data_IF_754875066620
#
_entry.id   IF_754875066620
#
_cell.length_a   1.000
_cell.length_b   1.000
_cell.length_c   1.000
_cell.angle_alpha   90.00
_cell.angle_beta   90.00
_cell.angle_gamma   90.00
#
_symmetry.space_group_name_H-M   'P 1'
#
loop_
_entity.id
_entity.type
_entity.pdbx_description
1 polymer ?
#
# COMPACT_ATOMS: atom_id res chain seq x y z
N UNK A 1 -5.38 7.09 -3.56
CA UNK A 1 -4.44 6.53 -3.09
C UNK A 1 -4.73 4.83 -3.18
N UNK A 2 -5.52 4.55 -2.65
CA UNK A 2 -6.01 2.86 -2.83
C UNK A 2 -6.51 2.34 -4.21
N UNK A 3 -7.72 3.34 -4.66
CA UNK A 3 -7.81 3.11 -6.38
C UNK A 3 -6.30 2.92 -7.03
N UNK A 4 -5.12 4.03 -7.11
CA UNK A 4 -4.31 3.94 -7.58
C UNK A 4 -3.47 2.63 -7.73
N UNK A 5 -3.04 2.23 -6.15
CA UNK A 5 -2.67 1.22 -6.18
C UNK A 5 -3.20 0.25 -6.54
N UNK A 6 -4.18 -0.03 -6.54
CA UNK A 6 -5.68 -1.29 -7.25
C UNK A 6 -4.85 -1.20 -8.59
N UNK A 7 -5.04 -0.22 -9.54
CA UNK A 7 -4.77 -0.15 -10.52
C UNK A 7 -3.50 -0.36 -10.92
N UNK A 8 -2.50 -0.15 -10.27
CA UNK A 8 -1.11 -0.75 -10.35
C UNK A 8 -0.98 -2.16 -10.20
N UNK A 9 -1.56 -2.41 -9.39
CA UNK A 9 -1.58 -4.23 -9.24
C UNK A 9 -1.95 -4.83 -10.32
N UNK A 10 -3.24 -4.42 -11.24
CA UNK A 10 -3.31 -4.83 -12.40
C UNK A 10 -2.96 -4.72 -13.77
N UNK A 11 -1.76 -3.93 -13.63
CA UNK A 11 -0.97 -3.86 -14.77
C UNK A 11 -0.14 -5.37 -14.95
N UNK A 12 -0.35 -5.96 -16.41
CA UNK A 12 -0.22 -7.05 -16.87
C UNK A 12 1.56 -7.21 -16.67
N UNK A 13 2.44 -6.10 -16.92
CA UNK A 13 3.70 -6.02 -17.26
C UNK A 13 4.76 -6.42 -15.95
N UNK A 14 3.92 -6.63 -14.90
CA UNK A 14 4.26 -6.86 -13.57
C UNK A 14 4.87 -8.27 -13.41
N UNK A 15 4.21 -9.06 -14.76
CA UNK A 15 4.78 -10.68 -14.95
C UNK A 15 6.21 -10.34 -15.20
N UNK A 16 6.65 -10.13 -16.02
CA UNK A 16 8.18 -9.91 -16.48
C UNK A 16 9.10 -9.45 -15.49
N UNK A 17 8.29 -8.67 -14.23
CA UNK A 17 9.35 -8.33 -13.17
C UNK A 17 9.65 -9.05 -12.26
N UNK A 18 10.70 -9.04 -11.60
CA UNK A 18 11.30 -9.49 -10.55
C UNK A 18 10.91 -9.17 -9.09
N UNK A 19 10.72 -8.10 -9.08
CA UNK A 19 10.04 -7.50 -7.41
C UNK A 19 9.42 -5.77 -7.87
N UNK A 20 8.90 -5.69 -6.48
CA UNK A 20 7.81 -4.12 -6.58
C UNK A 20 8.29 -3.84 -5.62
N UNK A 21 8.60 -2.38 -5.73
CA UNK A 21 8.64 -1.42 -3.97
C UNK A 21 7.58 -0.33 -4.66
N UNK A 22 6.61 -0.04 -3.33
CA UNK A 22 6.07 0.82 -3.10
C UNK A 22 6.02 1.72 -1.89
N UNK A 23 6.40 2.82 -2.43
CA UNK A 23 6.70 4.05 -1.37
C UNK A 23 5.36 4.87 -1.00
N UNK A 24 5.15 5.03 0.24
CA UNK A 24 4.33 5.79 0.58
C UNK A 24 4.59 7.17 1.61
N UNK A 25 4.51 8.58 0.89
CA UNK A 25 5.10 9.77 2.13
C UNK A 25 3.17 10.43 2.33
N UNK A 26 3.18 10.86 3.43
CA UNK A 26 1.79 11.15 3.77
C UNK A 26 2.48 11.93 5.10
N UNK A 27 0.98 12.42 5.50
CA UNK A 27 0.80 12.24 7.16
C UNK A 27 -0.15 10.80 7.75
N UNK A 28 0.67 10.50 8.51
CA UNK A 28 -0.03 9.39 9.27
C UNK A 28 -0.22 9.61 10.28
N UNK A 29 -1.24 8.45 11.23
CA UNK A 29 -1.62 8.22 12.47
C UNK A 29 -1.80 6.80 13.08
N UNK A 30 -1.87 6.69 14.20
CA UNK A 30 -2.50 6.00 14.47
C UNK A 30 -3.69 5.58 15.30
N UNK A 31 -4.78 5.07 15.41
CA UNK A 31 -5.99 4.68 15.83
C UNK A 31 -5.97 3.24 16.70
N UNK A 32 -5.73 3.02 17.46
CA UNK A 32 -5.63 1.76 18.48
C UNK A 32 -4.93 0.81 17.73
N UNK A 33 -5.14 -0.06 17.44
CA UNK A 33 -3.83 -1.30 16.85
C UNK A 33 -3.72 -1.15 15.09
N UNK A 34 -4.36 0.25 14.28
CA UNK A 34 -4.18 0.31 13.21
C UNK A 34 -3.49 1.78 13.05
N UNK A 35 -2.41 1.21 11.87
CA UNK A 35 -1.76 2.38 11.24
C UNK A 35 -2.54 2.81 9.77
N UNK A 36 -2.78 4.64 9.91
CA UNK A 36 -3.49 4.94 9.13
C UNK A 36 -2.63 5.82 8.11
N UNK A 37 -2.87 6.52 6.90
CA UNK A 37 -2.32 7.22 6.10
C UNK A 37 -3.42 8.54 5.72
N UNK A 38 -3.00 9.49 5.28
CA UNK A 38 -3.75 10.28 5.45
C UNK A 38 -3.82 10.71 3.65
N UNK A 39 -5.13 11.03 3.02
CA UNK A 39 -5.53 10.98 1.44
C UNK A 39 -5.37 12.82 1.47
N UNK A 40 -5.51 12.81 0.81
CA UNK A 40 -5.63 14.52 0.25
C UNK A 40 -7.14 14.80 0.10
N UNK A 41 -7.71 14.30 -0.11
CA UNK A 41 -9.62 14.54 0.47
C UNK A 41 -9.91 13.94 2.20
N UNK A 42 -8.79 13.90 3.01
CA UNK A 42 -8.80 14.20 4.14
C UNK A 42 -9.20 12.75 4.53
N UNK A 43 -9.71 11.86 3.73
CA UNK A 43 -10.02 10.50 4.13
C UNK A 43 -8.73 10.16 4.71
N UNK A 44 -9.21 9.02 5.72
CA UNK A 44 -8.00 7.85 5.94
C UNK A 44 -7.98 6.61 6.16
N UNK A 45 -6.62 5.97 5.36
CA UNK A 45 -6.64 5.12 4.47
C UNK A 45 -5.79 3.89 5.57
N UNK A 46 -6.63 2.76 6.04
CA UNK A 46 -5.50 1.34 6.91
C UNK A 46 -4.56 0.86 5.74
N UNK A 47 -3.30 1.08 7.10
CA UNK A 47 -2.19 0.43 6.15
C UNK A 47 -2.66 -1.04 5.60
N UNK A 48 -3.13 -1.58 6.37
CA UNK A 48 -4.04 -3.06 6.12
C UNK A 48 -4.50 -3.26 5.03
N UNK A 49 -5.75 -1.67 4.19
CA UNK A 49 -6.25 -1.69 3.11
C UNK A 49 -4.87 -1.79 2.01
N UNK A 50 -3.89 -1.24 2.40
CA UNK A 50 -2.85 -1.02 1.07
C UNK A 50 -2.27 -2.57 1.03
N UNK A 51 -2.01 -3.20 2.30
CA UNK A 51 -1.03 -4.42 2.19
C UNK A 51 -1.99 -5.95 1.77
N UNK A 52 -3.50 -5.63 1.91
CA UNK A 52 -4.30 -6.52 1.19
C UNK A 52 -4.03 -6.27 -0.26
N UNK A 53 -4.26 -5.10 -0.97
CA UNK A 53 -4.34 -4.42 -2.54
C UNK A 53 -2.75 -5.54 -2.54
N UNK A 54 -1.68 -5.40 -2.07
CA UNK A 54 -0.45 -5.86 -2.50
C UNK A 54 -0.10 -7.52 -2.24
N UNK A 55 -1.74 -8.13 -0.96
CA UNK A 55 -1.48 -10.01 -1.25
C UNK A 55 -0.54 -10.71 -2.44
N UNK A 56 -0.63 -11.40 -2.33
CA UNK A 56 -0.84 -12.07 -3.80
C UNK A 56 -1.77 -13.10 -4.55
N UNK A 57 -2.87 -12.61 -3.83
CA UNK A 57 -4.66 -12.99 -4.24
C UNK A 57 -4.91 -11.60 -4.70
N UNK A 58 -4.83 -10.56 -4.32
CA UNK A 58 -5.11 -9.11 -5.54
C UNK A 58 -3.79 -8.50 -6.47
N UNK A 59 -2.54 -9.11 -6.15
CA UNK A 59 -1.48 -8.94 -6.77
C UNK A 59 -0.74 -9.82 -7.75
N UNK A 60 -1.67 -10.62 -8.16
CA UNK A 60 -1.57 -12.08 -8.97
C UNK A 60 -0.51 -12.19 -9.71
N UNK A 61 0.51 -10.88 -10.22
CA UNK A 61 1.96 -10.84 -11.16
C UNK A 61 3.04 -11.18 -10.55
N UNK A 62 2.60 -10.52 -8.79
CA UNK A 62 3.67 -10.59 -8.46
C UNK A 62 3.47 -11.70 -7.22
N UNK A 63 2.47 -12.90 -7.48
CA UNK A 63 2.46 -13.30 -6.56
C UNK A 63 3.97 -14.49 -6.35
N UNK A 64 4.87 -14.96 -5.02
CA UNK A 64 5.56 -15.56 -4.79
C UNK A 64 7.08 -14.38 -5.07
N UNK A 65 6.57 -13.32 -5.89
CA UNK A 65 8.14 -12.41 -5.81
C UNK A 65 7.73 -11.55 -4.81
N UNK A 66 9.16 -11.01 -4.67
CA UNK A 66 9.15 -9.80 -3.27
C UNK A 66 8.90 -8.77 -3.67
N UNK A 67 7.96 -7.77 -2.45
CA UNK A 67 7.03 -6.77 -2.45
C UNK A 67 7.61 -6.28 -1.64
N UNK A 68 8.22 -4.67 -1.19
CA UNK A 68 9.16 -4.28 -0.49
C UNK A 68 8.02 -2.64 -0.51
N UNK A 69 7.34 -2.52 1.20
CA UNK A 69 6.40 -0.89 1.03
C UNK A 69 7.36 -0.15 2.32
N UNK A 70 7.98 0.97 1.69
CA UNK A 70 8.58 1.86 2.22
C UNK A 70 7.59 3.08 2.87
N UNK A 71 7.17 3.18 4.07
CA UNK A 71 6.48 4.10 4.49
C UNK A 71 7.02 4.80 5.42
N UNK A 72 6.63 6.65 5.02
CA UNK A 72 7.28 7.87 5.19
C UNK A 72 6.60 8.26 5.82
N UNK A 73 5.55 8.15 6.75
CA UNK A 73 5.01 9.16 7.30
C UNK A 73 4.64 8.97 9.07
N UNK A 74 4.40 10.15 9.82
CA UNK A 74 4.08 10.00 11.20
C UNK A 74 3.19 8.66 11.94
N UNK A 75 3.46 8.85 12.88
CA UNK A 75 2.60 7.12 13.51
C UNK A 75 2.09 8.08 15.03
N UNK A 76 1.86 9.20 15.11
CA UNK A 76 0.75 9.86 16.66
C UNK A 76 -0.19 9.24 16.82
N UNK A 77 -0.43 8.75 18.03
CA UNK A 77 -1.73 8.06 18.33
C UNK A 77 -2.61 9.44 18.87
N UNK A 78 -3.76 9.18 18.13
CA UNK A 78 -4.91 9.37 18.24
C UNK A 78 -6.33 9.04 18.63
#
# INVERSE_FOLDING_TARGET
MLKDIKDETQRSDHEDYGMHITVLMSHGATYGAYGMLYGTDLKLVKLLDVFDLLSSDNFKHMAGKPKVVILLACREEK
#
